data_IF_179916140043
#
_entry.id   IF_179916140043
#
_cell.length_a   1.000
_cell.length_b   1.000
_cell.length_c   1.000
_cell.angle_alpha   90.00
_cell.angle_beta   90.00
_cell.angle_gamma   90.00
#
_symmetry.space_group_name_H-M   'P 1'
#
loop_
_entity.id
_entity.type
_entity.pdbx_description
1 polymer ?
#
# COMPACT_ATOMS: atom_id res chain seq x y z
N UNK A 1 10.16 -8.72 -41.64
CA UNK A 1 10.21 -6.82 -41.06
C UNK A 1 8.68 -7.41 -40.27
N UNK A 2 8.34 -7.16 -39.49
CA UNK A 2 9.74 -6.38 -38.22
C UNK A 2 9.17 -7.62 -36.99
N UNK A 3 10.71 -7.49 -36.52
CA UNK A 3 10.76 -8.10 -35.21
C UNK A 3 10.19 -7.33 -34.13
N UNK A 4 8.39 -7.77 -33.26
CA UNK A 4 8.08 -6.96 -32.61
C UNK A 4 9.25 -7.05 -30.79
N UNK A 5 10.61 -6.04 -31.12
CA UNK A 5 11.27 -6.72 -29.67
C UNK A 5 10.55 -6.01 -28.68
N UNK A 6 9.71 -6.81 -28.18
CA UNK A 6 8.86 -6.35 -26.98
C UNK A 6 10.25 -6.44 -25.77
N UNK A 7 9.95 -5.68 -25.21
CA UNK A 7 10.88 -5.47 -23.74
C UNK A 7 9.95 -6.84 -22.99
N UNK A 8 10.65 -7.77 -22.49
CA UNK A 8 10.38 -8.57 -21.88
C UNK A 8 10.55 -8.50 -20.71
N UNK A 9 10.02 -7.96 -19.16
CA UNK A 9 10.80 -7.80 -18.31
C UNK A 9 11.02 -9.23 -17.98
N UNK A 10 12.39 -9.53 -17.56
CA UNK A 10 13.28 -10.75 -16.72
C UNK A 10 12.64 -11.00 -15.41
N UNK A 11 11.93 -11.68 -15.15
CA UNK A 11 11.14 -11.79 -13.81
C UNK A 11 12.24 -12.76 -12.83
N UNK A 12 13.33 -11.28 -12.66
CA UNK A 12 14.31 -11.77 -11.36
C UNK A 12 13.97 -11.42 -10.02
N UNK A 13 13.24 -11.23 -9.91
CA UNK A 13 12.57 -11.07 -7.79
C UNK A 13 11.59 -12.16 -7.99
N UNK A 14 13.14 -12.64 -7.11
CA UNK A 14 12.63 -13.84 -6.49
C UNK A 14 11.67 -13.59 -5.25
N UNK A 15 11.59 -14.52 -4.51
CA UNK A 15 10.69 -14.86 -3.30
C UNK A 15 11.50 -13.28 -1.99
N UNK A 16 13.07 -13.91 -2.39
CA UNK A 16 13.52 -12.47 -0.84
C UNK A 16 13.40 -10.99 -1.56
N UNK A 17 13.87 -11.08 -3.03
CA UNK A 17 13.54 -9.69 -3.43
C UNK A 17 12.20 -8.80 -3.26
N UNK A 18 10.68 -9.93 -3.49
CA UNK A 18 9.71 -9.44 -3.22
C UNK A 18 9.16 -8.98 -1.92
N UNK A 19 9.98 -9.92 -1.22
CA UNK A 19 9.88 -9.71 0.74
C UNK A 19 10.39 -8.47 1.31
N UNK A 20 11.49 -8.47 0.64
CA UNK A 20 12.57 -7.09 0.98
C UNK A 20 12.02 -5.26 0.63
N UNK A 21 11.50 -5.67 -0.49
CA UNK A 21 10.85 -4.46 -1.58
C UNK A 21 9.82 -4.10 -0.50
N UNK A 22 8.53 -5.00 0.33
CA UNK A 22 7.59 -4.95 0.84
C UNK A 22 7.76 -4.47 1.90
N UNK A 23 8.89 -5.03 2.77
CA UNK A 23 9.05 -4.32 4.19
C UNK A 23 9.72 -3.19 3.92
N UNK A 24 10.55 -2.72 2.90
CA UNK A 24 10.57 -1.36 2.56
C UNK A 24 10.09 -0.12 1.88
N UNK A 25 8.47 -0.80 1.60
CA UNK A 25 7.82 0.08 1.26
C UNK A 25 6.25 0.36 2.47
N UNK A 26 6.55 -0.86 3.37
CA UNK A 26 5.87 -0.82 4.80
C UNK A 26 6.30 0.23 5.72
N UNK A 27 7.71 0.47 5.59
CA UNK A 27 8.32 1.09 6.63
C UNK A 27 8.97 2.67 6.28
N UNK A 28 7.66 3.38 6.83
CA UNK A 28 8.39 4.97 6.75
C UNK A 28 8.46 5.35 8.09
N UNK A 29 8.15 6.75 7.93
CA UNK A 29 8.48 7.88 8.86
C UNK A 29 7.36 7.58 10.12
N UNK A 30 6.18 7.12 9.96
CA UNK A 30 5.16 6.83 10.76
C UNK A 30 5.74 6.29 12.24
N UNK A 31 6.51 5.61 12.30
CA UNK A 31 6.87 4.57 13.60
C UNK A 31 7.99 5.92 14.38
N UNK A 32 8.29 7.00 14.25
CA UNK A 32 8.67 8.25 14.90
C UNK A 32 7.73 9.23 15.28
N UNK A 33 6.36 8.75 14.65
CA UNK A 33 5.40 10.30 15.13
C UNK A 33 4.05 8.87 16.08
N UNK A 34 3.88 7.59 15.39
CA UNK A 34 2.73 6.90 15.52
C UNK A 34 2.76 6.54 17.38
N UNK A 35 3.73 6.30 17.84
CA UNK A 35 4.20 6.20 19.19
C UNK A 35 3.85 6.61 20.25
N UNK A 36 3.94 8.00 19.84
CA UNK A 36 3.85 9.35 20.85
C UNK A 36 2.25 8.69 21.06
N UNK A 37 1.48 8.61 20.06
CA UNK A 37 -0.28 9.05 19.94
C UNK A 37 -0.34 7.63 20.57
N UNK A 38 0.12 6.74 20.19
CA UNK A 38 -0.68 5.25 20.68
C UNK A 38 -0.70 5.17 22.56
N UNK A 39 0.88 6.03 22.91
CA UNK A 39 0.52 6.05 24.23
C UNK A 39 0.08 7.01 25.06
N UNK A 40 -0.22 8.06 24.62
CA UNK A 40 -0.96 9.08 24.49
C UNK A 40 -2.82 8.62 24.74
N UNK A 41 -3.17 7.86 24.21
CA UNK A 41 -4.34 6.90 23.60
C UNK A 41 -4.39 5.76 24.86
N UNK A 42 -3.47 4.77 25.20
CA UNK A 42 -3.47 3.80 25.36
C UNK A 42 -3.40 4.28 27.51
N UNK A 43 -2.52 5.25 27.76
CA UNK A 43 -2.19 5.82 29.12
C UNK A 43 -0.84 4.84 29.90
N UNK A 44 -0.83 3.45 29.02
CA UNK A 44 0.39 2.50 29.76
C UNK A 44 0.76 1.85 28.63
N UNK A 45 2.35 1.69 28.58
CA UNK A 45 3.62 1.00 27.28
C UNK A 45 2.76 -0.36 26.94
N UNK A 46 2.35 -0.91 28.76
CA UNK A 46 2.17 -2.91 27.99
C UNK A 46 1.07 -2.82 27.67
N UNK A 47 -0.50 -1.45 27.39
CA UNK A 47 -1.28 -1.58 26.31
C UNK A 47 -1.02 -1.26 25.29
N UNK A 48 0.13 -0.11 25.08
CA UNK A 48 0.44 0.36 23.67
C UNK A 48 0.87 -0.75 23.30
N UNK A 49 2.12 -1.56 23.60
CA UNK A 49 2.42 -2.75 22.87
C UNK A 49 1.41 -3.91 22.02
N UNK A 50 0.60 -3.90 23.05
CA UNK A 50 -0.80 -4.78 22.89
C UNK A 50 -1.73 -4.15 21.92
N UNK A 51 -1.77 -3.14 21.70
CA UNK A 51 -2.68 -2.30 20.47
C UNK A 51 -1.37 -2.34 19.02
N UNK A 52 -0.28 -2.24 19.71
CA UNK A 52 0.48 -2.42 18.28
C UNK A 52 0.96 -3.76 17.89
N UNK A 53 0.60 -4.70 18.84
CA UNK A 53 0.83 -6.10 18.02
C UNK A 53 -0.64 -6.57 17.59
N UNK A 54 -1.76 -6.11 18.08
CA UNK A 54 -3.04 -6.47 17.47
C UNK A 54 -3.80 -5.74 15.95
N UNK A 55 -2.63 -4.63 16.14
CA UNK A 55 -2.49 -3.61 15.02
C UNK A 55 -2.19 -4.33 13.57
N UNK A 56 -0.66 -4.95 13.95
CA UNK A 56 -0.12 -5.83 13.06
C UNK A 56 -1.02 -6.90 12.60
N UNK A 57 -1.58 -7.74 13.15
CA UNK A 57 -2.83 -8.63 12.80
C UNK A 57 -3.87 -8.01 11.77
N UNK A 58 -3.92 -7.52 12.21
CA UNK A 58 -5.39 -6.83 11.95
C UNK A 58 -4.44 -6.13 10.41
N UNK A 59 -3.47 -5.48 9.70
CA UNK A 59 -3.13 -4.68 9.02
C UNK A 59 -2.32 -6.50 7.70
N UNK A 60 -2.16 -7.37 8.76
CA UNK A 60 -1.57 -8.88 8.07
C UNK A 60 -3.11 -9.06 7.24
N UNK A 61 -3.79 -9.39 7.98
CA UNK A 61 -5.45 -9.76 7.41
C UNK A 61 -5.80 -9.42 6.35
N UNK A 62 -5.45 -7.73 6.30
CA UNK A 62 -5.83 -6.86 5.16
C UNK A 62 -4.77 -7.27 4.09
N UNK A 63 -3.45 -7.29 4.58
CA UNK A 63 -2.39 -7.48 3.27
C UNK A 63 -2.97 -9.22 2.12
N UNK A 64 -3.50 -10.29 3.53
CA UNK A 64 -3.82 -11.02 2.66
C UNK A 64 -4.93 -11.37 1.13
N UNK A 65 -6.07 -10.55 2.25
CA UNK A 65 -7.24 -10.49 1.46
C UNK A 65 -6.98 -9.16 -0.21
N UNK A 66 -5.54 -8.64 0.04
CA UNK A 66 -5.13 -7.82 -1.37
C UNK A 66 -4.27 -8.60 -2.03
N UNK A 67 -4.08 -9.37 -1.56
CA UNK A 67 -2.64 -10.45 -1.92
C UNK A 67 -3.70 -11.46 -2.96
N UNK A 68 -4.80 -11.92 -2.45
CA UNK A 68 -5.92 -12.57 -3.03
C UNK A 68 -6.73 -12.04 -4.41
N UNK A 69 -7.15 -10.83 -3.65
CA UNK A 69 -7.51 -9.79 -5.48
C UNK A 69 -6.52 -9.48 -6.13
N UNK A 70 -5.06 -9.44 -5.73
CA UNK A 70 -3.67 -9.44 -6.73
C UNK A 70 -3.98 -10.35 -7.57
N UNK A 71 -4.04 -11.73 -7.17
CA UNK A 71 -4.04 -13.08 -8.20
C UNK A 71 -5.15 -13.39 -8.43
N UNK A 72 -6.27 -12.81 -8.12
CA UNK A 72 -7.27 -12.99 -9.40
C UNK A 72 -7.63 -11.65 -10.12
N UNK A 73 -7.06 -11.05 -10.02
CA UNK A 73 -7.39 -9.47 -10.83
C UNK A 73 -5.96 -9.41 -11.47
N UNK A 74 -5.10 -9.83 -12.21
CA UNK A 74 -4.05 -8.82 -12.83
C UNK A 74 -4.12 -7.99 -13.70
N UNK A 75 -4.77 -7.21 -13.18
CA UNK A 75 -4.73 -5.76 -13.88
C UNK A 75 -3.33 -5.01 -13.09
N UNK A 76 -2.68 -3.96 -13.93
CA UNK A 76 -2.29 -3.15 -13.98
C UNK A 76 -2.81 -1.81 -13.42
N UNK A 77 -2.82 -0.98 -12.09
CA UNK A 77 -2.97 -0.28 -11.71
C UNK A 77 -3.66 -0.22 -10.26
N UNK A 78 -3.25 -1.62 -9.53
CA UNK A 78 -3.56 -1.64 -8.43
C UNK A 78 -5.46 -1.43 -7.73
N UNK A 79 -5.54 -1.22 -6.93
CA UNK A 79 -6.54 -0.49 -5.64
C UNK A 79 -7.41 0.10 -7.41
N UNK A 80 -7.39 1.17 -7.79
CA UNK A 80 -7.82 1.30 -8.57
C UNK A 80 -8.69 0.35 -9.80
N UNK A 81 -7.58 -0.41 -10.71
CA UNK A 81 -8.21 -1.64 -11.38
C UNK A 81 -9.55 -2.31 -10.53
N UNK A 82 -9.21 -2.32 -8.98
CA UNK A 82 -10.22 -3.35 -8.33
C UNK A 82 -11.72 -2.57 -8.77
N UNK A 83 -11.49 -1.27 -7.99
CA UNK A 83 -12.91 -0.69 -8.24
C UNK A 83 -13.18 -0.18 -9.37
N UNK A 84 -12.83 -0.16 -10.47
CA UNK A 84 -13.17 0.01 -12.08
C UNK A 84 -13.48 -1.04 -12.56
N UNK A 85 -13.09 -2.27 -12.24
CA UNK A 85 -13.67 -4.05 -12.96
C UNK A 85 -14.53 -4.01 -12.03
N UNK A 86 -15.10 -3.64 -10.84
CA UNK A 86 -16.30 -3.73 -9.65
C UNK A 86 -17.19 -2.87 -9.82
N UNK A 87 -16.84 -1.67 -9.93
CA UNK A 87 -17.82 -0.23 -10.08
C UNK A 87 -18.20 0.62 -11.24
N UNK A 88 -17.30 0.53 -12.19
CA UNK A 88 -17.26 1.07 -13.42
C UNK A 88 -15.87 2.68 -13.18
N UNK A 89 -16.08 3.26 -14.60
CA UNK A 89 -15.05 4.52 -14.31
C UNK A 89 -15.62 5.78 -13.55
N UNK A 90 -16.63 5.51 -13.24
CA UNK A 90 -17.31 7.09 -12.76
C UNK A 90 -16.34 6.68 -11.04
N UNK A 91 -16.87 5.62 -10.20
CA UNK A 91 -16.12 4.95 -9.16
C UNK A 91 -15.00 5.35 -9.16
N UNK A 92 -13.94 4.67 -9.48
CA UNK A 92 -12.73 4.67 -9.74
C UNK A 92 -12.43 5.99 -10.27
N UNK A 93 -12.69 6.98 -10.67
CA UNK A 93 -12.19 7.92 -11.06
C UNK A 93 -12.50 9.04 -9.97
N UNK A 94 -13.29 9.00 -8.90
CA UNK A 94 -12.93 9.90 -7.83
C UNK A 94 -12.64 8.83 -6.51
N UNK A 95 -12.33 7.99 -6.44
CA UNK A 95 -11.75 7.57 -5.66
C UNK A 95 -9.77 7.47 -5.69
N UNK A 96 -10.10 7.29 -7.38
CA UNK A 96 -8.03 7.86 -7.09
C UNK A 96 -8.18 9.70 -6.44
N UNK A 97 -9.24 10.48 -7.18
CA UNK A 97 -9.49 12.04 -7.02
C UNK A 97 -9.27 12.54 -5.74
N UNK A 98 -9.77 11.49 -4.79
CA UNK A 98 -9.95 11.90 -3.74
C UNK A 98 -8.64 11.48 -2.60
N UNK A 99 -7.90 10.02 -3.58
CA UNK A 99 -6.70 9.83 -2.98
C UNK A 99 -5.50 11.07 -3.21
N UNK A 100 -5.43 11.52 -4.70
CA UNK A 100 -4.26 12.41 -4.81
C UNK A 100 -5.02 13.68 -4.19
N UNK A 101 -6.17 14.04 -4.15
CA UNK A 101 -6.25 15.70 -3.25
C UNK A 101 -6.49 15.65 -1.78
N UNK A 102 -6.66 14.27 -1.05
CA UNK A 102 -6.74 14.12 0.62
C UNK A 102 -5.53 13.92 1.07
N UNK A 103 -4.46 12.23 0.53
CA UNK A 103 -3.60 11.71 1.11
C UNK A 103 -2.17 12.18 0.23
N UNK A 104 -2.14 12.65 -0.93
CA UNK A 104 -1.06 13.45 -1.83
C UNK A 104 -0.91 14.89 -2.12
N UNK A 105 -1.64 15.47 -1.14
CA UNK A 105 -1.40 16.96 -1.45
C UNK A 105 0.29 17.42 -1.35
N UNK A 106 0.85 17.02 -0.55
CA UNK A 106 2.19 17.40 0.50
C UNK A 106 3.06 16.42 -1.08
N UNK A 107 3.31 16.15 -1.83
CA UNK A 107 4.65 15.43 -2.99
C UNK A 107 4.76 16.71 -3.77
N UNK A 108 4.57 18.05 -3.60
CA UNK A 108 5.16 19.61 -4.20
C UNK A 108 6.63 19.53 -3.43
N UNK A 109 7.61 19.14 -4.24
CA UNK A 109 9.01 19.59 -3.71
C UNK A 109 8.78 21.60 -3.04
N UNK A 110 8.31 22.16 -1.96
CA UNK A 110 9.19 23.38 -1.94
C UNK A 110 10.45 23.74 -2.24
N UNK A 111 10.34 24.84 -3.32
CA UNK A 111 11.67 25.22 -3.96
C UNK A 111 12.28 26.03 -2.86
N UNK A 112 12.97 25.69 -1.94
CA UNK A 112 14.50 25.90 -1.05
C UNK A 112 15.37 25.38 -1.09
#
# INVERSE_FOLDING_TARGET
MADNGGVNLKREIGVFGGVAVNVGIIIGSGIFLSPKGVLAGSGSVGLALIIWFFSGIFSLVGALCFAELGTMIPLDGGVYAYVHYTYGPLWSFLFQWIGIVMVQPGAIPSPA
#
